data_IF_752316340684
#
_entry.id   IF_752316340684
#
_cell.length_a   1.000
_cell.length_b   1.000
_cell.length_c   1.000
_cell.angle_alpha   90.00
_cell.angle_beta   90.00
_cell.angle_gamma   90.00
#
_symmetry.space_group_name_H-M   'P 1'
#
loop_
_entity.id
_entity.type
_entity.pdbx_description
1 polymer ?
#
# COMPACT_ATOMS: atom_id res chain seq x y z
N UNK A 1 -20.43 -2.30 -23.59
CA UNK A 1 -19.96 -2.77 -23.18
C UNK A 1 -20.97 -2.61 -21.87
N UNK A 2 -21.03 -3.45 -20.83
CA UNK A 2 -22.00 -3.14 -19.72
C UNK A 2 -20.63 -2.79 -18.64
N UNK A 3 -21.00 -1.51 -18.27
CA UNK A 3 -19.99 -1.13 -17.29
C UNK A 3 -20.49 -1.73 -16.10
N UNK A 4 -19.86 -2.58 -15.51
CA UNK A 4 -19.73 -3.35 -14.48
C UNK A 4 -19.55 -2.24 -13.22
N UNK A 5 -20.78 -1.92 -12.40
CA UNK A 5 -20.68 -0.88 -10.93
C UNK A 5 -20.78 -1.89 -10.16
N UNK A 6 -20.15 -1.55 -9.08
CA UNK A 6 -19.82 -2.30 -7.82
C UNK A 6 -20.80 -1.63 -6.36
N UNK A 7 -21.65 -2.39 -6.17
CA UNK A 7 -22.38 -1.85 -4.54
C UNK A 7 -21.46 -1.72 -3.24
N UNK A 8 -21.48 -0.72 -2.50
CA UNK A 8 -20.77 -0.91 -1.64
C UNK A 8 -20.49 -2.19 -0.63
N UNK A 9 -21.53 -2.89 -0.59
CA UNK A 9 -21.21 -4.15 0.17
C UNK A 9 -20.43 -5.15 -0.53
N UNK A 10 -20.18 -5.21 -2.47
CA UNK A 10 -19.33 -5.58 -2.78
C UNK A 10 -18.57 -5.23 -2.58
N UNK A 11 -17.82 -4.10 -2.90
CA UNK A 11 -16.51 -3.25 -2.61
C UNK A 11 -15.93 -3.80 -1.57
N UNK A 12 -16.83 -3.45 -0.19
CA UNK A 12 -16.82 -4.04 1.47
C UNK A 12 -16.49 -5.72 1.33
N UNK A 13 -16.81 -6.32 0.46
CA UNK A 13 -16.00 -7.79 0.64
C UNK A 13 -15.10 -8.11 -0.36
N UNK A 14 -14.96 -7.25 -1.32
CA UNK A 14 -13.41 -7.23 -1.97
C UNK A 14 -12.27 -7.21 -1.05
N UNK A 15 -12.48 -5.74 -0.51
CA UNK A 15 -11.18 -5.17 0.58
C UNK A 15 -11.14 -5.81 1.30
N UNK A 16 -12.19 -6.30 2.08
CA UNK A 16 -11.48 -7.10 3.37
C UNK A 16 -11.20 -8.45 3.32
N UNK A 17 -11.76 -9.09 2.07
CA UNK A 17 -11.33 -10.15 1.38
C UNK A 17 -10.03 -10.28 1.05
N UNK A 18 -9.59 -9.01 0.49
CA UNK A 18 -8.06 -8.88 0.10
C UNK A 18 -7.14 -8.67 1.71
N UNK A 19 -7.27 -7.82 2.72
CA UNK A 19 -7.16 -7.78 3.63
C UNK A 19 -6.60 -9.24 4.42
N UNK A 20 -7.99 -10.16 4.65
CA UNK A 20 -7.59 -11.62 5.07
C UNK A 20 -6.76 -12.16 4.25
N UNK A 21 -6.90 -12.11 3.04
CA UNK A 21 -5.36 -12.77 2.50
C UNK A 21 -4.11 -12.20 2.48
N UNK A 22 -3.71 -10.87 2.69
CA UNK A 22 -2.82 -10.65 2.99
C UNK A 22 -2.58 -10.94 4.59
N UNK A 23 -3.21 -10.92 5.35
CA UNK A 23 -3.28 -11.26 6.95
C UNK A 23 -2.44 -12.86 6.95
N UNK A 24 -3.21 -13.53 6.01
CA UNK A 24 -2.66 -14.99 5.74
C UNK A 24 -1.78 -15.08 5.15
N UNK A 25 -1.30 -14.26 4.60
CA UNK A 25 0.46 -14.12 3.70
C UNK A 25 1.23 -13.51 4.77
N UNK A 26 0.98 -12.90 5.96
CA UNK A 26 1.44 -12.40 6.83
C UNK A 26 1.98 -12.86 8.03
N UNK A 27 1.01 -14.11 8.35
CA UNK A 27 1.01 -15.11 9.19
C UNK A 27 2.11 -16.43 8.84
N UNK A 28 1.83 -16.73 7.31
CA UNK A 28 2.84 -17.98 7.19
C UNK A 28 3.88 -17.20 6.76
N UNK A 29 4.43 -15.83 6.67
CA UNK A 29 5.88 -15.47 6.64
C UNK A 29 6.24 -14.67 8.09
N UNK A 30 5.92 -15.23 9.31
CA UNK A 30 6.02 -14.85 10.35
C UNK A 30 6.22 -13.32 10.90
N UNK A 31 5.24 -12.52 9.73
CA UNK A 31 5.80 -10.83 10.08
C UNK A 31 3.82 -10.53 11.42
N UNK A 32 3.25 -11.20 11.79
CA UNK A 32 2.33 -10.80 12.60
C UNK A 32 2.83 -10.69 13.95
N UNK A 33 2.23 -9.43 14.68
CA UNK A 33 2.80 -9.26 16.05
C UNK A 33 3.33 -10.20 16.89
N UNK A 34 2.49 -11.07 17.16
CA UNK A 34 2.35 -12.15 17.85
C UNK A 34 3.86 -12.98 18.33
N UNK A 35 4.26 -13.03 16.74
CA UNK A 35 5.11 -14.19 16.15
C UNK A 35 7.02 -12.91 15.98
N UNK A 36 6.26 -11.81 16.46
CA UNK A 36 7.84 -11.15 16.64
C UNK A 36 7.97 -10.66 18.46
N UNK A 37 9.24 -10.78 18.68
CA UNK A 37 9.46 -10.07 19.99
C UNK A 37 10.04 -8.71 19.92
N UNK A 38 10.27 -7.74 21.01
CA UNK A 38 10.51 -6.41 21.18
C UNK A 38 11.91 -6.20 20.12
N UNK A 39 12.08 -5.64 19.77
CA UNK A 39 13.39 -5.05 19.06
C UNK A 39 13.96 -4.49 19.52
N UNK A 40 15.11 -4.93 20.08
CA UNK A 40 16.25 -4.24 20.76
C UNK A 40 16.43 -3.11 20.34
N UNK A 41 16.58 -2.82 19.09
CA UNK A 41 17.47 -1.65 18.35
C UNK A 41 15.83 -0.57 17.87
N UNK A 42 15.89 0.73 18.11
CA UNK A 42 15.53 1.72 18.01
C UNK A 42 16.15 2.30 16.76
N UNK A 43 14.80 2.78 15.81
CA UNK A 43 15.86 3.15 14.05
C UNK A 43 15.59 4.58 14.29
N UNK A 44 16.69 5.60 14.06
CA UNK A 44 16.96 6.85 14.33
C UNK A 44 15.99 7.60 13.31
N UNK A 45 15.04 7.26 12.44
CA UNK A 45 14.35 8.06 11.85
C UNK A 45 13.59 9.64 12.13
N UNK A 46 14.20 10.76 11.49
CA UNK A 46 13.19 11.71 11.46
C UNK A 46 11.67 12.10 11.10
N UNK A 47 11.26 11.21 11.97
CA UNK A 47 9.68 11.11 11.68
C UNK A 47 8.84 11.16 13.12
N UNK A 48 8.06 12.27 13.43
CA UNK A 48 7.63 12.98 14.43
C UNK A 48 6.61 12.24 15.06
N UNK A 49 5.62 11.62 13.99
CA UNK A 49 4.33 10.51 14.88
C UNK A 49 5.40 9.28 15.52
N UNK A 50 6.34 9.29 14.89
CA UNK A 50 7.41 8.02 15.09
C UNK A 50 8.06 8.14 16.66
N UNK A 51 8.21 8.91 16.97
CA UNK A 51 8.79 9.36 17.83
C UNK A 51 7.85 9.33 19.23
N UNK A 52 6.99 9.98 18.58
CA UNK A 52 5.82 10.19 19.82
C UNK A 52 5.02 9.17 20.36
N UNK A 53 5.05 7.83 19.09
CA UNK A 53 4.79 6.71 19.72
C UNK A 53 5.57 5.86 20.37
N UNK A 54 6.71 6.13 20.63
CA UNK A 54 8.01 5.84 20.91
C UNK A 54 8.14 6.05 22.51
N UNK A 55 7.99 7.26 22.69
CA UNK A 55 8.06 8.18 23.99
C UNK A 55 7.17 8.25 24.68
N UNK A 56 5.63 7.55 23.96
CA UNK A 56 4.20 7.29 25.01
C UNK A 56 4.06 5.92 25.55
N UNK A 57 5.76 5.08 25.45
CA UNK A 57 5.69 3.75 26.37
C UNK A 57 4.73 2.88 25.55
N UNK A 58 3.90 3.24 24.81
CA UNK A 58 2.70 1.91 23.69
C UNK A 58 3.80 0.62 23.60
N UNK A 59 4.45 1.13 22.71
CA UNK A 59 5.90 0.20 22.34
C UNK A 59 5.76 -0.83 23.28
N UNK A 60 6.44 -0.80 24.03
CA UNK A 60 7.09 -1.31 25.28
C UNK A 60 5.75 -1.76 26.03
N UNK A 61 5.07 -1.31 26.79
CA UNK A 61 3.97 -1.78 27.29
C UNK A 61 3.15 -2.66 26.24
N UNK A 62 2.66 -2.43 25.08
CA UNK A 62 2.48 -4.00 24.13
C UNK A 62 3.49 -4.58 23.84
N UNK A 63 4.59 -4.72 23.36
CA UNK A 63 5.54 -5.40 23.03
C UNK A 63 5.95 -6.91 24.54
N UNK A 64 5.60 -5.91 26.17
CA UNK A 64 6.04 -6.94 26.87
C UNK A 64 5.09 -7.59 27.27
N UNK A 65 3.95 -8.22 26.47
CA UNK A 65 2.29 -8.85 27.01
C UNK A 65 1.88 -9.68 25.28
N UNK A 66 2.62 -11.16 25.77
CA UNK A 66 2.30 -11.61 24.33
C UNK A 66 0.46 -11.71 24.51
N UNK A 67 -0.51 -11.38 24.92
CA UNK A 67 -1.57 -11.53 25.36
C UNK A 67 -2.12 -10.45 24.89
N UNK A 68 -1.34 -8.92 24.63
CA UNK A 68 -1.40 -7.76 23.79
C UNK A 68 -1.96 -8.24 22.53
N UNK A 69 -0.27 -8.57 22.14
CA UNK A 69 -0.25 -9.10 20.84
C UNK A 69 -0.91 -9.69 19.92
N UNK A 70 -1.47 -10.80 20.63
CA UNK A 70 -2.43 -11.98 20.36
C UNK A 70 -3.84 -11.18 20.58
N UNK A 71 -4.14 -10.27 20.82
CA UNK A 71 -5.03 -9.90 20.98
C UNK A 71 -5.37 -8.90 19.99
N UNK A 72 -4.68 -7.72 19.53
CA UNK A 72 -4.63 -7.18 18.93
C UNK A 72 -4.36 -8.01 16.98
N UNK A 73 -3.74 -9.14 16.97
CA UNK A 73 -3.61 -9.59 15.88
C UNK A 73 -5.46 -10.58 15.34
N UNK A 74 -5.78 -11.46 16.56
CA UNK A 74 -7.22 -11.82 16.74
C UNK A 74 -8.25 -10.97 16.41
N UNK A 75 -7.93 -9.23 16.90
CA UNK A 75 -8.64 -8.24 16.31
C UNK A 75 -9.03 -8.15 15.16
N UNK A 76 -7.52 -7.82 14.48
CA UNK A 76 -7.50 -8.14 12.75
C UNK A 76 -7.79 -8.94 12.27
N UNK A 77 -7.67 -10.06 12.49
CA UNK A 77 -8.83 -11.39 11.65
C UNK A 77 -10.19 -11.47 11.52
N UNK A 78 -10.19 -11.18 13.12
CA UNK A 78 -11.90 -11.30 13.21
C UNK A 78 -12.43 -10.20 12.62
N UNK A 79 -12.37 -8.81 12.68
CA UNK A 79 -12.98 -7.69 12.35
C UNK A 79 -12.74 -7.91 10.84
N UNK A 80 -11.88 -8.26 10.13
CA UNK A 80 -12.08 -8.67 9.11
C UNK A 80 -12.85 -9.48 8.33
N UNK A 81 -13.00 -10.96 9.02
CA UNK A 81 -13.59 -11.96 8.72
C UNK A 81 -15.03 -11.48 8.83
N UNK A 82 -15.33 -10.95 10.05
CA UNK A 82 -16.73 -10.11 10.28
C UNK A 82 -17.21 -9.28 9.23
N UNK A 83 -16.21 -8.35 8.72
CA UNK A 83 -16.55 -7.58 7.68
C UNK A 83 -17.37 -8.03 6.72
N UNK A 84 -16.42 -8.71 5.87
CA UNK A 84 -16.83 -9.84 4.96
C UNK A 84 -18.49 -10.43 5.24
N UNK A 85 -18.79 -11.23 6.46
CA UNK A 85 -19.78 -11.52 6.72
C UNK A 85 -21.09 -10.36 6.68
N UNK A 86 -20.78 -9.91 7.71
CA UNK A 86 -21.59 -8.58 8.02
C UNK A 86 -22.11 -7.18 7.22
N UNK A 87 -21.91 -7.72 5.74
CA UNK A 87 -21.66 -6.15 4.57
C UNK A 87 -22.32 -5.05 5.57
N UNK A 88 -23.75 -5.23 6.21
CA UNK A 88 -24.22 -3.63 6.55
C UNK A 88 -23.62 -3.07 8.00
N UNK A 89 -22.65 -4.09 8.22
CA UNK A 89 -22.31 -3.47 9.78
C UNK A 89 -21.32 -2.48 9.07
N UNK A 90 -20.97 -1.38 10.23
CA UNK A 90 -19.80 -0.69 10.12
C UNK A 90 -19.12 -0.77 11.41
N UNK A 91 -19.56 -1.26 12.35
CA UNK A 91 -18.80 -1.43 13.62
C UNK A 91 -17.27 -2.66 13.20
N UNK A 92 -17.07 -3.34 12.82
CA UNK A 92 -16.33 -4.25 12.39
C UNK A 92 -15.17 -3.62 11.37
N UNK A 93 -15.38 -2.73 10.28
CA UNK A 93 -14.55 -1.89 9.62
C UNK A 93 -13.94 -0.71 10.18
N UNK A 94 -14.65 -0.68 11.88
CA UNK A 94 -13.86 0.24 12.59
C UNK A 94 -12.94 -0.37 13.82
N UNK A 95 -13.06 -1.32 14.26
CA UNK A 95 -12.39 -2.41 14.90
C UNK A 95 -11.33 -2.28 13.76
N UNK A 96 -11.02 -2.82 12.90
CA UNK A 96 -10.38 -3.33 11.71
C UNK A 96 -9.47 -2.31 11.93
N UNK A 97 -10.13 -0.71 11.05
CA UNK A 97 -8.93 0.09 10.98
C UNK A 97 -8.04 0.45 12.02
N UNK A 98 -9.17 0.83 13.47
CA UNK A 98 -8.15 1.23 14.24
C UNK A 98 -6.91 -0.29 14.93
N UNK A 99 -7.40 -1.31 14.76
CA UNK A 99 -6.31 -2.68 14.83
C UNK A 99 -4.97 -2.34 13.94
N UNK A 100 -5.60 -2.51 13.02
CA UNK A 100 -4.41 -1.84 11.19
C UNK A 100 -3.89 -0.72 11.69
N UNK A 101 -4.40 0.51 11.98
CA UNK A 101 -3.68 1.46 12.38
C UNK A 101 -2.22 0.84 13.63
N UNK A 102 -2.62 0.21 14.47
CA UNK A 102 -1.73 0.10 15.76
C UNK A 102 -1.19 -1.16 15.07
N UNK A 103 -1.43 -2.27 14.76
CA UNK A 103 -0.60 -3.15 13.95
C UNK A 103 0.88 -2.40 12.98
N UNK A 104 0.25 -1.50 12.40
CA UNK A 104 1.13 -0.86 11.51
C UNK A 104 2.55 0.01 12.10
N UNK A 105 1.71 1.10 13.26
CA UNK A 105 2.68 1.65 13.78
C UNK A 105 3.45 0.79 15.44
N UNK A 106 3.03 -0.04 15.38
CA UNK A 106 4.21 -1.26 16.21
C UNK A 106 4.85 -2.03 15.45
N UNK A 107 4.53 -2.32 13.97
CA UNK A 107 5.62 -3.05 12.99
C UNK A 107 6.41 -2.21 12.51
N UNK A 108 6.29 -0.82 12.28
CA UNK A 108 7.30 0.40 12.18
C UNK A 108 8.54 0.06 13.15
N UNK A 109 7.96 -0.16 14.53
CA UNK A 109 9.24 0.06 15.70
C UNK A 109 9.87 -0.99 15.78
N UNK A 110 9.49 -2.16 15.08
CA UNK A 110 10.35 -3.47 14.62
C UNK A 110 11.38 -3.28 13.12
N UNK A 111 10.86 -2.87 12.33
CA UNK A 111 11.07 -3.27 10.60
C UNK A 111 11.84 -2.47 10.39
N UNK A 112 11.95 -1.22 11.39
CA UNK A 112 12.79 0.24 10.96
C UNK A 112 12.39 0.71 9.46
N UNK A 113 12.02 -0.07 8.72
CA UNK A 113 11.93 0.71 6.94
C UNK A 113 10.14 0.98 6.96
N UNK A 114 10.68 2.27 6.21
CA UNK A 114 9.12 2.98 6.34
C UNK A 114 8.79 2.95 4.74
N UNK A 115 9.02 1.92 4.22
CA UNK A 115 7.96 1.57 2.87
C UNK A 115 6.52 1.83 2.54
N UNK A 116 5.78 2.61 2.51
CA UNK A 116 4.58 3.20 2.19
C UNK A 116 3.46 1.85 2.85
N UNK A 117 3.32 1.61 4.37
CA UNK A 117 2.23 0.90 4.29
C UNK A 117 1.20 1.83 4.36
N UNK A 118 0.67 3.40 4.09
CA UNK A 118 -0.21 3.59 3.10
C UNK A 118 -1.22 2.79 2.20
N UNK A 119 -0.79 1.87 1.61
CA UNK A 119 -1.72 0.85 1.16
C UNK A 119 -2.57 -0.08 1.62
N UNK A 120 -2.38 -0.11 2.98
CA UNK A 120 -3.37 -1.02 3.72
C UNK A 120 -3.41 -0.09 4.47
N UNK A 121 -3.40 1.08 5.18
CA UNK A 121 -4.11 1.53 6.24
C UNK A 121 -5.25 2.82 5.52
N UNK A 122 -5.18 2.89 4.47
CA UNK A 122 -6.22 4.01 3.72
C UNK A 122 -7.90 3.11 3.04
N UNK A 123 -7.60 2.08 2.55
CA UNK A 123 -9.12 1.56 2.03
C UNK A 123 -9.80 0.86 2.65
N UNK A 124 -9.44 0.60 4.04
CA UNK A 124 -10.60 0.36 4.85
C UNK A 124 -11.16 1.52 5.45
N UNK A 125 -10.42 2.82 5.38
CA UNK A 125 -11.61 4.03 6.04
C UNK A 125 -12.85 4.13 5.14
N UNK A 126 -13.45 4.18 4.32
CA UNK A 126 -14.62 4.49 3.74
C UNK A 126 -15.78 3.38 4.40
N UNK A 127 -14.98 2.20 4.66
CA UNK A 127 -16.37 1.47 5.43
C UNK A 127 -16.76 1.83 6.92
N UNK A 128 -15.84 2.79 7.67
CA UNK A 128 -16.71 3.71 8.83
C UNK A 128 -17.38 4.06 8.98
N UNK A 129 -18.14 4.47 7.53
CA UNK A 129 -18.94 5.46 7.78
C UNK A 129 -20.42 4.71 7.55
N UNK A 130 -21.39 5.37 8.14
CA UNK A 130 -22.81 4.31 7.87
C UNK A 130 -23.14 4.90 6.69
N UNK A 131 -23.38 6.34 6.77
CA UNK A 131 -23.88 7.70 6.02
C UNK A 131 -22.64 7.14 4.54
N UNK A 132 -24.19 7.11 3.39
CA UNK A 132 -23.26 7.00 1.83
C UNK A 132 -22.48 7.94 1.13
N UNK A 133 -22.94 9.22 1.78
CA UNK A 133 -22.30 10.77 1.73
C UNK A 133 -20.57 10.94 2.00
N UNK A 134 -20.93 10.45 3.02
CA UNK A 134 -19.23 10.57 3.86
C UNK A 134 -18.34 9.20 3.20
N UNK A 135 -19.23 7.94 3.20
CA UNK A 135 -18.49 7.07 2.57
C UNK A 135 -18.33 7.23 1.35
N UNK A 136 -18.87 8.10 0.24
CA UNK A 136 -18.55 8.69 -1.36
C UNK A 136 -17.16 9.71 -0.93
N UNK A 137 -17.73 10.73 -0.04
CA UNK A 137 -16.30 11.48 -0.12
C UNK A 137 -14.84 11.09 0.58
N UNK A 138 -14.99 9.73 1.12
CA UNK A 138 -13.63 9.23 2.03
C UNK A 138 -13.45 8.34 0.65
N UNK A 139 -13.82 7.65 0.01
CA UNK A 139 -13.46 6.80 -0.93
C UNK A 139 -13.01 7.82 -2.36
N UNK A 140 -13.70 8.91 -2.75
CA UNK A 140 -12.91 10.02 -3.77
C UNK A 140 -11.62 10.11 -2.99
N UNK A 141 -11.52 10.69 -2.02
CA UNK A 141 -10.52 11.17 -1.21
C UNK A 141 -9.24 10.31 -0.96
N UNK A 142 -9.74 8.65 -0.46
CA UNK A 142 -8.61 7.98 -1.13
C UNK A 142 -7.99 7.68 -2.45
N UNK A 143 -9.21 7.70 -3.60
CA UNK A 143 -8.48 7.56 -5.08
C UNK A 143 -7.38 8.98 -5.51
N UNK A 144 -8.04 10.11 -5.06
CA UNK A 144 -6.99 11.44 -5.18
C UNK A 144 -5.61 10.83 -4.22
N UNK A 145 -6.03 10.91 -3.35
CA UNK A 145 -4.90 10.58 -2.69
C UNK A 145 -3.59 9.40 -2.91
N UNK A 146 -4.12 8.50 -3.62
CA UNK A 146 -3.56 7.47 -4.54
C UNK A 146 -2.83 7.80 -5.87
N UNK A 147 -3.98 8.58 -6.01
CA UNK A 147 -3.10 9.32 -7.90
C UNK A 147 -2.24 10.06 -7.38
N UNK A 148 -2.31 11.30 -6.23
CA UNK A 148 -1.16 11.76 -5.56
C UNK A 148 -0.15 11.70 -5.34
N UNK A 149 0.13 10.35 -4.65
CA UNK A 149 1.26 9.37 -4.24
C UNK A 149 2.14 9.31 -5.37
N UNK A 150 2.06 8.46 -6.33
CA UNK A 150 2.14 8.24 -7.48
C UNK A 150 2.78 9.66 -8.39
N UNK A 151 1.90 10.31 -8.39
CA UNK A 151 2.41 11.28 -9.21
C UNK A 151 3.55 12.51 -8.51
N UNK A 152 3.24 12.36 -7.21
CA UNK A 152 4.54 13.18 -6.38
C UNK A 152 6.05 11.89 -6.12
N UNK A 153 5.20 10.94 -6.56
CA UNK A 153 6.93 9.91 -6.62
C UNK A 153 7.88 10.16 -7.85
N UNK A 154 7.05 10.21 -8.87
CA UNK A 154 7.37 10.63 -10.43
C UNK A 154 7.65 12.30 -10.40
N UNK A 155 7.44 13.21 -9.23
CA UNK A 155 7.50 14.21 -9.29
C UNK A 155 9.05 14.75 -8.56
N UNK A 156 9.05 13.92 -7.39
CA UNK A 156 10.30 13.56 -6.46
C UNK A 156 11.45 13.03 -7.41
N UNK A 157 11.56 12.15 -8.67
CA UNK A 157 12.74 11.59 -9.44
C UNK A 157 13.10 12.37 -10.19
N UNK A 158 12.51 14.00 -10.04
CA UNK A 158 12.98 15.02 -11.04
C UNK A 158 13.51 16.12 -9.75
N UNK A 159 13.22 16.33 -9.08
CA UNK A 159 13.41 17.10 -7.76
C UNK A 159 14.92 16.89 -7.28
N UNK A 160 15.04 15.55 -7.11
CA UNK A 160 16.18 14.67 -6.75
C UNK A 160 17.11 14.29 -7.78
N UNK A 161 16.88 15.07 -8.86
CA UNK A 161 17.85 14.85 -10.05
C UNK A 161 17.92 13.48 -10.70
N UNK A 162 17.20 12.43 -9.90
CA UNK A 162 17.18 11.24 -10.70
C UNK A 162 16.79 11.16 -12.38
N UNK A 163 16.32 11.84 -12.76
CA UNK A 163 15.80 11.44 -14.28
C UNK A 163 17.01 12.30 -14.82
N UNK A 164 18.04 13.13 -14.41
CA UNK A 164 19.18 13.16 -15.17
C UNK A 164 20.99 12.84 -14.77
N UNK A 165 20.40 11.66 -13.90
CA UNK A 165 21.70 10.22 -13.84
C UNK A 165 21.04 9.39 -14.80
N UNK A 166 21.89 8.91 -16.21
CA UNK A 166 22.14 8.02 -16.48
C UNK A 166 22.89 6.83 -16.05
N UNK A 167 23.10 6.88 -14.89
CA UNK A 167 23.25 5.44 -14.03
C UNK A 167 22.40 5.50 -13.18
N UNK A 168 20.64 6.11 -12.95
CA UNK A 168 20.14 6.10 -11.68
C UNK A 168 19.44 4.59 -11.77
N UNK A 169 19.13 3.79 -12.53
CA UNK A 169 18.50 2.50 -12.53
C UNK A 169 19.22 1.23 -12.13
N UNK A 170 20.67 1.66 -13.03
CA UNK A 170 21.75 1.07 -12.21
C UNK A 170 22.38 0.68 -11.26
N UNK A 171 22.40 2.17 -10.70
CA UNK A 171 22.33 2.35 -9.06
C UNK A 171 21.78 2.01 -8.06
N UNK A 172 20.38 1.84 -8.41
CA UNK A 172 19.08 1.14 -7.64
C UNK A 172 19.20 0.42 -7.55
N UNK A 173 19.57 -0.83 -8.46
CA UNK A 173 19.74 -1.83 -9.04
C UNK A 173 20.87 -2.75 -7.96
N UNK A 174 21.96 -2.01 -8.27
CA UNK A 174 23.28 -2.65 -6.79
C UNK A 174 22.54 -1.94 -5.61
N UNK A 175 22.08 -1.14 -5.21
CA UNK A 175 20.98 -0.49 -3.95
C UNK A 175 20.71 -1.50 -2.85
N UNK A 176 19.51 -2.01 -4.25
CA UNK A 176 18.41 -2.54 -3.78
C UNK A 176 18.46 -4.63 -3.75
N UNK A 177 19.13 -4.57 -4.65
CA UNK A 177 19.10 -6.24 -5.38
C UNK A 177 20.44 -6.83 -5.19
N UNK A 178 21.51 -6.41 -4.04
CA UNK A 178 22.97 -7.22 -4.09
C UNK A 178 22.95 -8.16 -3.50
N UNK A 179 22.43 -8.05 -2.32
CA UNK A 179 21.99 -9.56 -1.51
C UNK A 179 21.00 -10.49 -2.31
N UNK A 180 20.36 -10.20 -3.07
CA UNK A 180 19.34 -11.01 -4.02
C UNK A 180 20.12 -12.03 -4.96
N UNK A 181 20.95 -10.74 -5.79
CA UNK A 181 21.72 -11.39 -6.81
C UNK A 181 22.92 -12.49 -6.31
N UNK A 182 23.14 -12.37 -5.11
CA UNK A 182 24.53 -13.12 -4.61
C UNK A 182 24.05 -14.20 -4.19
N UNK A 183 22.27 -14.37 -3.53
CA UNK A 183 22.29 -15.48 -2.88
C UNK A 183 21.60 -16.53 -4.00
N UNK A 184 20.70 -15.91 -5.17
CA UNK A 184 20.25 -16.35 -6.21
C UNK A 184 21.22 -16.33 -7.95
N UNK A 185 22.18 -16.79 -8.16
CA UNK A 185 23.22 -16.52 -8.89
C UNK A 185 22.58 -16.80 -10.45
N UNK A 186 21.85 -18.08 -10.30
CA UNK A 186 21.29 -18.20 -12.18
C UNK A 186 20.18 -17.68 -11.88
N UNK A 187 19.29 -17.16 -10.76
CA UNK A 187 17.78 -17.17 -11.50
C UNK A 187 17.40 -16.01 -12.77
N UNK A 188 16.34 -15.95 -13.24
CA UNK A 188 15.74 -15.32 -14.56
C UNK A 188 15.89 -14.14 -14.23
N UNK A 189 15.54 -13.40 -12.32
CA UNK A 189 15.40 -12.33 -11.94
C UNK A 189 16.56 -11.83 -11.65
N UNK A 190 17.61 -12.69 -11.69
CA UNK A 190 19.11 -11.98 -11.37
C UNK A 190 19.81 -11.71 -12.91
N UNK A 191 19.42 -12.55 -13.88
CA UNK A 191 20.10 -12.43 -15.66
C UNK A 191 19.19 -11.43 -15.84
N UNK A 192 17.60 -10.81 -15.50
CA UNK A 192 17.23 -9.57 -15.83
C UNK A 192 17.68 -8.15 -15.29
N UNK A 193 18.22 -8.47 -14.32
CA UNK A 193 18.89 -7.39 -13.09
C UNK A 193 20.09 -7.16 -13.99
N UNK A 194 21.00 -7.95 -13.99
CA UNK A 194 22.53 -8.50 -14.59
C UNK A 194 22.34 -7.79 -16.15
N UNK A 195 21.29 -7.74 -17.24
CA UNK A 195 21.26 -7.18 -18.32
C UNK A 195 21.38 -5.91 -18.64
N UNK A 196 20.25 -5.11 -17.19
CA UNK A 196 20.29 -3.79 -16.98
C UNK A 196 21.46 -2.97 -16.26
N UNK A 197 21.88 -3.89 -15.54
CA UNK A 197 23.42 -2.92 -15.29
C UNK A 197 24.58 -3.10 -16.02
N UNK A 198 24.52 -4.06 -17.31
CA UNK A 198 25.64 -3.91 -17.97
C UNK A 198 24.84 -3.12 -18.99
N UNK A 199 23.47 -3.11 -20.11
CA UNK A 199 23.14 -1.85 -20.80
C UNK A 199 22.52 -1.03 -20.00
N UNK A 200 23.29 0.31 -18.94
CA UNK A 200 22.77 1.36 -18.78
C UNK A 200 21.97 2.31 -18.71
N UNK A 201 22.25 1.95 -20.38
CA UNK A 201 21.77 3.27 -21.20
C UNK A 201 19.59 2.73 -20.83
N UNK A 202 19.74 1.34 -21.24
CA UNK A 202 18.31 0.79 -21.64
C UNK A 202 17.51 0.84 -19.92
N UNK A 203 18.55 0.21 -19.36
CA UNK A 203 17.86 0.93 -17.88
C UNK A 203 17.72 2.35 -17.22
N UNK A 204 18.38 3.09 -18.09
CA UNK A 204 17.68 4.56 -17.95
C UNK A 204 16.93 4.90 -18.51
N UNK A 205 16.19 4.51 -19.81
CA UNK A 205 15.12 4.60 -20.33
C UNK A 205 13.74 3.99 -19.89
N UNK A 206 14.01 2.73 -18.96
CA UNK A 206 13.28 2.11 -18.27
C UNK A 206 12.78 3.35 -17.46
N UNK A 207 13.73 4.20 -16.34
CA UNK A 207 13.96 5.11 -15.44
C UNK A 207 12.91 5.82 -15.43
N UNK A 208 13.08 6.66 -17.02
CA UNK A 208 12.51 7.60 -17.70
C UNK A 208 11.03 7.28 -17.69
N UNK A 209 10.85 6.11 -18.66
CA UNK A 209 9.80 5.46 -18.47
C UNK A 209 8.59 5.04 -16.96
N UNK A 210 9.51 4.65 -16.60
CA UNK A 210 8.64 5.15 -14.59
C UNK A 210 8.37 6.14 -14.28
N UNK A 211 9.15 6.95 -14.06
CA UNK A 211 9.33 8.52 -13.85
C UNK A 211 7.47 9.07 -14.59
N UNK A 212 7.62 8.77 -16.00
CA UNK A 212 6.30 9.09 -17.05
C UNK A 212 5.12 8.55 -16.32
N UNK A 213 5.21 7.13 -16.34
CA UNK A 213 4.13 6.50 -15.85
C UNK A 213 3.60 7.23 -14.47
N UNK A 214 4.58 7.34 -13.34
CA UNK A 214 4.01 8.11 -11.86
C UNK A 214 3.70 9.39 -12.71
N UNK A 215 3.97 9.81 -13.48
CA UNK A 215 3.54 10.94 -13.23
C UNK A 215 1.90 11.32 -14.56
N UNK A 216 1.88 10.08 -15.20
CA UNK A 216 0.67 9.72 -15.81
C UNK A 216 -0.54 9.80 -14.57
N UNK A 217 -0.36 9.71 -13.38
CA UNK A 217 -1.49 9.63 -12.08
C UNK A 217 -2.12 10.80 -11.87
N UNK A 218 -1.34 12.30 -12.58
CA UNK A 218 -2.08 13.34 -12.93
C UNK A 218 -3.65 13.46 -13.07
N UNK A 219 -3.51 12.15 -14.42
CA UNK A 219 -4.79 11.63 -15.10
C UNK A 219 -6.16 11.58 -14.35
N UNK A 220 -5.48 10.70 -13.33
CA UNK A 220 -6.80 10.55 -12.11
C UNK A 220 -7.64 11.49 -11.36
N UNK A 221 -6.89 12.96 -10.99
CA UNK A 221 -7.62 14.02 -10.95
C UNK A 221 -8.25 14.57 -11.74
N UNK A 222 -8.25 14.75 -13.14
CA UNK A 222 -8.97 15.61 -13.95
C UNK A 222 -10.20 14.23 -14.28
N UNK A 223 -10.03 13.09 -14.50
CA UNK A 223 -10.87 12.21 -14.75
C UNK A 223 -11.01 10.88 -14.71
N UNK A 224 -12.16 10.00 -14.16
CA UNK A 224 -12.63 8.79 -13.71
C UNK A 224 -12.11 7.69 -15.13
N UNK A 225 -12.37 8.14 -16.03
CA UNK A 225 -12.56 7.93 -17.28
C UNK A 225 -11.60 6.80 -17.43
N UNK A 226 -10.02 6.78 -17.33
CA UNK A 226 -8.74 6.60 -16.76
C UNK A 226 -8.40 5.45 -15.77
N UNK A 227 -9.25 5.27 -14.85
CA UNK A 227 -9.05 4.37 -13.39
C UNK A 227 -9.02 3.12 -13.91
N UNK A 228 -9.57 2.78 -15.14
CA UNK A 228 -8.72 0.91 -15.52
C UNK A 228 -7.33 1.33 -16.34
N UNK A 229 -7.06 2.24 -17.05
CA UNK A 229 -5.95 2.13 -17.48
C UNK A 229 -5.03 2.43 -16.21
N UNK A 230 -5.11 3.39 -15.26
CA UNK A 230 -4.26 3.71 -14.33
C UNK A 230 -4.11 2.63 -13.26
N UNK A 231 -4.78 1.76 -13.18
CA UNK A 231 -5.02 0.40 -12.16
C UNK A 231 -4.16 -0.70 -13.30
N UNK A 232 -4.07 -0.82 -14.26
CA UNK A 232 -3.13 -1.41 -15.39
C UNK A 232 -1.48 -0.98 -14.85
N UNK A 233 -1.56 0.04 -15.54
CA UNK A 233 -0.35 0.88 -15.16
C UNK A 233 0.00 0.41 -13.71
N UNK A 234 -0.37 0.72 -12.70
CA UNK A 234 0.06 0.36 -11.34
C UNK A 234 0.56 -0.84 -10.92
N UNK A 235 0.06 -1.92 -11.90
CA UNK A 235 0.19 -3.38 -11.72
C UNK A 235 1.51 -3.63 -12.44
N UNK A 236 1.73 -2.63 -13.71
CA UNK A 236 3.05 -3.10 -14.48
C UNK A 236 3.76 -2.18 -13.95
N UNK A 237 3.74 -1.18 -13.14
CA UNK A 237 5.13 -0.42 -12.29
C UNK A 237 5.69 -1.15 -11.02
N UNK A 238 4.91 -1.83 -10.37
CA UNK A 238 4.79 -2.54 -9.06
C UNK A 238 5.54 -4.27 -9.34
N UNK A 239 4.99 -4.70 -10.48
CA UNK A 239 5.67 -6.08 -11.29
C UNK A 239 7.13 -5.56 -11.64
N UNK A 240 7.02 -4.34 -12.35
CA UNK A 240 8.25 -4.39 -12.78
C UNK A 240 9.61 -3.67 -11.60
N UNK A 241 9.21 -3.08 -10.98
CA UNK A 241 9.58 -2.79 -9.82
C UNK A 241 10.54 -4.04 -8.83
N UNK A 242 9.41 -5.33 -8.52
CA UNK A 242 9.74 -6.04 -7.87
C UNK A 242 10.30 -6.84 -8.65
N UNK A 243 10.65 -7.25 -9.93
CA UNK A 243 11.23 -8.06 -10.60
C UNK A 243 13.15 -7.41 -11.01
N UNK A 244 12.78 -6.05 -10.99
CA UNK A 244 14.28 -5.24 -11.14
C UNK A 244 15.03 -4.45 -10.09
N UNK A 245 13.65 -4.36 -8.71
CA UNK A 245 14.84 -3.66 -7.36
C UNK A 245 14.18 -4.66 -6.54
N UNK A 246 14.02 -5.90 -6.40
CA UNK A 246 13.58 -6.41 -5.67
C UNK A 246 12.55 -6.00 -4.48
N UNK A 247 11.78 -5.27 -4.61
CA UNK A 247 10.60 -4.40 -3.58
C UNK A 247 9.35 -5.01 -3.83
N UNK A 248 9.43 -5.90 -3.06
CA UNK A 248 7.67 -6.29 -2.64
C UNK A 248 6.50 -5.38 -2.26
N UNK A 249 5.93 -4.96 -3.01
CA UNK A 249 4.76 -4.28 -3.02
C UNK A 249 3.55 -4.92 -2.36
N UNK A 250 3.51 -6.09 -1.73
CA UNK A 250 2.25 -7.03 -1.68
C UNK A 250 1.44 -6.04 -1.09
N UNK A 251 1.52 -5.06 0.30
CA UNK A 251 0.78 -4.13 1.42
C UNK A 251 0.12 -3.53 0.59
N UNK A 252 0.54 -2.76 -1.02
CA UNK A 252 0.13 -1.90 -1.43
C UNK A 252 -1.13 -2.02 -2.29
N UNK A 253 -1.23 -3.69 -2.69
CA UNK A 253 -2.26 -3.88 -4.04
C UNK A 253 -3.36 -3.72 -3.25
N UNK A 254 -4.24 -3.59 -1.92
CA UNK A 254 -5.50 -2.87 -1.57
C UNK A 254 -5.73 -1.79 -1.77
N UNK A 255 -4.99 -1.01 -2.11
CA UNK A 255 -5.05 0.68 -2.39
C UNK A 255 -5.84 0.85 -3.86
N UNK A 256 -5.46 -0.15 -4.62
CA UNK A 256 -6.37 -0.55 -6.35
C UNK A 256 -7.73 0.06 -5.87
N UNK A 257 -8.13 -0.71 -4.91
CA UNK A 257 -9.82 -0.90 -4.69
C UNK A 257 -10.29 0.76 -4.49
N UNK A 258 -9.63 1.69 -4.64
CA UNK A 258 -10.21 3.08 -4.92
C UNK A 258 -10.59 3.48 -6.60
N UNK A 259 -9.82 2.18 -7.15
CA UNK A 259 -10.04 2.84 -8.37
C UNK A 259 -10.84 1.89 -9.54
N UNK A 260 -11.81 1.26 -8.50
CA UNK A 260 -12.96 0.26 -8.70
C UNK A 260 -14.05 1.17 -9.35
N UNK A 261 -15.28 0.49 -9.88
CA UNK A 261 -16.26 1.39 -10.24
C UNK A 261 -16.88 1.16 -9.24
N UNK A 262 -17.58 2.70 -8.98
CA UNK A 262 -18.53 2.69 -8.30
C UNK A 262 -20.06 2.90 -8.81
N UNK A 263 -21.30 2.28 -7.71
CA UNK A 263 -22.19 2.77 -8.63
C UNK A 263 -22.62 3.78 -8.45
N UNK A 264 -23.27 4.25 -9.57
CA UNK A 264 -23.88 6.18 -9.95
C UNK A 264 -24.76 6.39 -8.80
N UNK A 265 -25.67 5.70 -8.45
CA UNK A 265 -26.56 5.67 -7.28
C UNK A 265 -25.97 6.87 -6.29
N UNK A 266 -24.71 6.10 -6.10
CA UNK A 266 -24.38 6.65 -4.87
C UNK A 266 -23.52 8.06 -5.33
N UNK A 267 -23.01 8.36 -6.53
CA UNK A 267 -22.35 9.51 -6.66
C UNK A 267 -23.57 10.99 -6.84
N UNK A 268 -24.97 10.33 -7.54
CA UNK A 268 -26.29 11.08 -7.46
C UNK A 268 -26.53 12.17 -5.90
N UNK A 269 -26.21 11.35 -5.15
CA UNK A 269 -26.81 11.96 -3.40
C UNK A 269 -25.69 13.63 -3.50
N UNK A 270 -24.74 13.72 -4.41
CA UNK A 270 -23.83 14.97 -4.74
C UNK A 270 -24.63 16.38 -5.06
N UNK A 271 -25.59 15.92 -6.75
CA UNK A 271 -25.94 16.63 -6.89
C UNK A 271 -27.14 17.41 -6.65
N UNK A 272 -27.93 16.98 -5.61
CA UNK A 272 -29.25 16.82 -5.20
C UNK A 272 -29.36 17.92 -4.63
N UNK A 273 -28.57 17.97 -3.49
CA UNK A 273 -28.43 18.99 -1.76
C UNK A 273 -27.66 19.88 -1.80
N UNK A 274 -26.81 20.57 -3.22
CA UNK A 274 -25.98 21.47 -3.76
C UNK A 274 -27.01 22.49 -4.23
#
# INVERSE_FOLDING_TARGET
>A
MNNITLNRSDLKTIVFSLYLILLVYKFLNGELLFQHTNPPIIYPILNFPYWLFILSGLKDFIFSSNLLKTIITLSLFSASFLSIIKTKSTFYPKIFCFSIWLYQFLYFSIVAYQPFAIGILFPCLPFIFKDDFKFTVVFNFGRYFFCGLYFLAGVLKIVNGGIFNIYQMSDSIKMSCLDYMLYNPTSLKTDLMSFFLYHYKLGYLLYLGAALLEMGFILGFLTKKFDYILFILFLIFHFSNYMLLDLPFTNHFIILAFLLPLRDDLLKYYTKNI
#
